data_IF_791882545418
#
_entry.id   IF_791882545418
#
_cell.length_a   1.000
_cell.length_b   1.000
_cell.length_c   1.000
_cell.angle_alpha   90.00
_cell.angle_beta   90.00
_cell.angle_gamma   90.00
#
_symmetry.space_group_name_H-M   'P 1'
#
loop_
_entity.id
_entity.type
_entity.pdbx_description
1 polymer ?
#
# COMPACT_ATOMS: atom_id res chain seq x y z
N UNK A 1 -1.55 -11.66 -24.04
CA UNK A 1 -1.40 -11.16 -23.39
C UNK A 1 -0.28 -10.28 -22.64
N UNK A 2 -0.95 -9.41 -21.45
CA UNK A 2 0.41 -8.90 -20.83
C UNK A 2 0.41 -8.77 -19.30
N UNK A 3 1.08 -8.29 -18.19
CA UNK A 3 1.36 -8.38 -17.22
C UNK A 3 0.10 -7.72 -16.68
N UNK A 4 0.55 -6.60 -17.47
CA UNK A 4 -0.33 -5.09 -17.10
C UNK A 4 -1.81 -5.76 -16.49
N UNK A 5 -2.81 -6.57 -17.76
CA UNK A 5 -4.06 -6.90 -17.06
C UNK A 5 -4.49 -7.42 -15.62
N UNK A 6 -3.02 -7.88 -15.09
CA UNK A 6 -3.43 -8.60 -13.92
C UNK A 6 -3.59 -7.68 -12.29
N UNK A 7 -3.20 -5.91 -13.45
CA UNK A 7 -2.83 -5.06 -12.09
C UNK A 7 -4.44 -4.24 -12.12
N UNK A 8 -4.63 -4.23 -13.56
CA UNK A 8 -5.94 -3.58 -14.16
C UNK A 8 -7.12 -3.77 -13.02
N UNK A 9 -7.49 -2.29 -12.56
CA UNK A 9 -9.00 -2.52 -11.79
C UNK A 9 -8.35 -2.83 -10.33
N UNK A 10 -7.58 -3.54 -9.96
CA UNK A 10 -6.91 -3.81 -8.55
C UNK A 10 -7.13 -2.57 -7.66
N UNK A 11 -7.98 -3.05 -6.69
CA UNK A 11 -7.38 -1.96 -5.68
C UNK A 11 -6.37 -2.25 -4.26
N UNK A 12 -5.35 -0.89 -4.43
CA UNK A 12 -4.47 -0.81 -3.62
C UNK A 12 -4.09 0.26 -2.75
N UNK A 13 -3.98 0.08 -1.65
CA UNK A 13 -3.73 0.68 -0.76
C UNK A 13 -2.15 1.14 -0.57
N UNK A 14 -1.95 2.48 -0.52
CA UNK A 14 -0.40 3.04 -0.29
C UNK A 14 -0.48 4.08 0.98
N UNK A 15 0.92 3.16 2.15
CA UNK A 15 0.73 3.74 3.14
C UNK A 15 2.30 4.42 3.27
N UNK A 16 2.30 6.12 3.29
CA UNK A 16 3.55 6.59 3.39
C UNK A 16 3.10 7.77 4.04
N UNK A 17 4.57 8.38 5.03
CA UNK A 17 4.20 9.32 5.63
C UNK A 17 4.48 10.37 5.10
N UNK A 18 5.41 10.72 3.74
CA UNK A 18 5.84 11.46 2.62
C UNK A 18 4.78 11.53 2.17
N UNK A 19 4.33 12.87 1.52
CA UNK A 19 3.54 13.21 0.20
C UNK A 19 4.20 12.62 -1.12
N UNK A 20 5.18 12.87 -0.93
CA UNK A 20 6.19 12.67 -2.51
C UNK A 20 6.20 11.58 -2.87
N UNK A 21 6.75 10.50 -1.23
CA UNK A 21 6.43 9.23 -2.16
C UNK A 21 5.24 8.92 -2.59
N UNK A 22 4.11 9.41 -1.65
CA UNK A 22 2.51 8.60 -2.13
C UNK A 22 2.48 9.09 -3.61
N UNK A 23 2.64 10.40 -4.19
CA UNK A 23 2.54 10.79 -5.04
C UNK A 23 3.19 9.49 -6.31
N UNK A 24 4.51 9.39 -6.08
CA UNK A 24 5.31 8.29 -6.93
C UNK A 24 4.69 7.55 -7.44
N UNK A 25 4.19 6.97 -5.99
CA UNK A 25 3.50 5.31 -6.07
C UNK A 25 1.80 5.70 -7.28
N UNK A 26 1.63 6.56 -6.93
CA UNK A 26 0.17 6.80 -7.87
C UNK A 26 0.58 6.92 -8.91
N UNK A 27 1.49 7.22 -9.48
CA UNK A 27 1.69 7.34 -10.71
C UNK A 27 2.27 6.36 -11.18
N UNK A 28 3.30 5.48 -10.18
CA UNK A 28 3.70 4.40 -10.93
C UNK A 28 2.52 3.37 -11.16
N UNK A 29 1.07 3.36 -10.78
CA UNK A 29 0.04 2.63 -10.89
C UNK A 29 -1.19 3.12 -11.35
N UNK A 30 -0.95 3.77 -12.57
CA UNK A 30 -2.12 4.24 -13.27
C UNK A 30 -3.59 3.65 -13.56
N UNK A 31 -2.76 1.89 -13.99
CA UNK A 31 -4.00 0.67 -14.31
C UNK A 31 -4.71 0.56 -13.04
N UNK A 32 -4.56 0.77 -11.58
CA UNK A 32 -4.53 0.40 -10.17
C UNK A 32 -5.72 1.42 -9.73
N UNK A 33 -6.95 1.28 -9.09
CA UNK A 33 -7.56 1.66 -8.08
C UNK A 33 -7.10 2.31 -7.01
N UNK A 34 -6.11 3.20 -6.69
CA UNK A 34 -5.02 3.61 -5.61
C UNK A 34 -5.91 4.37 -4.27
N UNK A 35 -5.41 4.37 -3.38
CA UNK A 35 -6.02 4.53 -2.18
C UNK A 35 -4.91 5.21 -0.85
N UNK A 36 -4.78 6.17 -0.92
CA UNK A 36 -3.28 6.85 -0.22
C UNK A 36 -3.43 7.00 1.56
N UNK A 37 -3.06 6.35 1.95
CA UNK A 37 -3.00 7.15 3.39
C UNK A 37 -1.42 7.01 4.33
N UNK A 38 -1.75 8.57 4.83
CA UNK A 38 -0.38 8.66 5.46
C UNK A 38 0.20 8.58 6.59
N UNK A 39 -0.83 7.80 7.57
CA UNK A 39 -0.96 7.81 9.22
C UNK A 39 -1.33 6.00 9.07
N UNK A 40 -0.80 5.33 10.62
CA UNK A 40 -0.83 3.94 10.81
C UNK A 40 -2.64 4.23 11.38
N UNK A 41 -3.33 5.34 12.09
CA UNK A 41 -4.76 4.98 12.19
C UNK A 41 -5.27 5.34 10.71
N UNK A 42 -4.97 5.91 9.66
CA UNK A 42 -6.03 6.02 8.59
C UNK A 42 -6.07 5.03 7.83
N UNK A 43 -4.36 4.25 7.45
CA UNK A 43 -4.37 3.00 6.98
C UNK A 43 -4.99 1.43 7.66
N UNK A 44 -5.17 1.79 8.71
CA UNK A 44 -5.75 0.67 9.67
C UNK A 44 -7.23 0.70 9.06
N UNK A 45 -7.98 1.89 9.42
CA UNK A 45 -9.04 2.27 9.36
C UNK A 45 -9.84 1.48 7.83
N UNK A 46 -8.93 2.20 6.73
CA UNK A 46 -9.00 1.68 5.99
C UNK A 46 -8.95 0.23 5.41
N UNK A 47 -8.52 -0.36 5.88
CA UNK A 47 -8.42 -2.04 5.90
C UNK A 47 -9.63 -2.54 6.74
N UNK A 48 -9.57 -1.92 7.29
CA UNK A 48 -11.04 -2.78 8.33
C UNK A 48 -12.49 -2.37 7.81
N UNK A 49 -12.16 -1.40 6.86
CA UNK A 49 -13.74 -0.93 6.30
C UNK A 49 -13.60 -0.69 4.85
N UNK A 50 -12.73 -1.01 4.10
CA UNK A 50 -12.56 -1.27 2.32
C UNK A 50 -11.86 -2.04 2.62
N UNK A 51 -12.48 -2.94 1.15
CA UNK A 51 -11.60 -4.24 0.72
C UNK A 51 -10.22 -3.64 0.00
N UNK A 52 -9.24 -4.09 -0.18
CA UNK A 52 -8.08 -4.07 -0.77
C UNK A 52 -7.32 -5.40 -1.45
N UNK A 53 -6.84 -5.28 -2.75
CA UNK A 53 -6.53 -6.47 -3.32
C UNK A 53 -4.62 -6.48 -2.66
N UNK A 54 -4.17 -5.21 -2.40
CA UNK A 54 -2.53 -5.61 -2.22
C UNK A 54 -2.53 -3.70 -1.50
N UNK A 55 -1.40 -4.21 -0.47
CA UNK A 55 -1.29 -2.74 0.04
C UNK A 55 0.62 -2.53 0.34
N UNK A 56 0.74 -1.50 -0.41
CA UNK A 56 2.12 -1.31 -0.18
C UNK A 56 2.78 -0.19 1.26
N UNK A 57 3.45 -0.82 1.67
CA UNK A 57 3.70 -0.63 2.97
C UNK A 57 5.18 0.13 3.32
N UNK A 58 4.92 1.28 4.00
CA UNK A 58 6.52 2.08 4.32
C UNK A 58 6.82 1.36 5.90
N UNK A 59 7.70 0.77 5.89
CA UNK A 59 8.33 0.50 6.99
C UNK A 59 9.17 1.35 7.72
N UNK A 60 9.57 2.21 7.36
CA UNK A 60 10.13 3.34 8.31
C UNK A 60 9.14 4.55 9.05
N UNK A 61 7.83 4.63 7.91
CA UNK A 61 7.29 5.90 8.54
C UNK A 61 5.98 5.54 9.02
N UNK A 62 5.27 4.84 9.27
CA UNK A 62 3.33 4.29 9.70
C UNK A 62 4.03 2.74 10.09
N UNK A 63 4.57 2.36 11.29
CA UNK A 63 4.67 1.28 11.92
C UNK A 63 3.96 0.59 10.72
N UNK A 64 4.92 -0.24 9.99
CA UNK A 64 4.78 -1.25 8.73
C UNK A 64 4.26 -2.49 8.91
N UNK A 65 4.80 -2.73 9.99
CA UNK A 65 5.17 -3.99 10.61
C UNK A 65 3.59 -4.94 11.06
N UNK A 66 3.01 -3.63 11.49
CA UNK A 66 1.83 -3.84 12.30
C UNK A 66 0.64 -3.62 10.85
N UNK A 67 0.62 -2.50 10.09
CA UNK A 67 -0.13 -2.63 9.04
C UNK A 67 0.04 -4.14 8.39
N UNK A 68 1.05 -4.69 7.93
CA UNK A 68 1.47 -6.13 7.43
C UNK A 68 0.60 -7.19 8.33
N UNK A 69 0.34 -6.85 9.32
CA UNK A 69 0.31 -8.14 10.36
C UNK A 69 -1.46 -8.03 9.95
N UNK A 70 -1.86 -6.68 10.20
CA UNK A 70 -3.46 -6.42 9.71
C UNK A 70 -4.05 -7.24 8.33
N UNK A 71 -2.93 -6.33 7.16
CA UNK A 71 -3.15 -6.94 5.96
C UNK A 71 -3.32 -8.28 5.77
N UNK A 72 -2.26 -9.35 6.74
CA UNK A 72 -2.50 -10.63 5.95
C UNK A 72 -3.97 -11.30 6.81
N UNK A 73 -3.97 -10.88 7.77
CA UNK A 73 -5.56 -10.90 8.65
C UNK A 73 -6.49 -10.83 7.41
N UNK A 74 -6.57 -9.61 6.95
CA UNK A 74 -7.61 -9.56 5.62
C UNK A 74 -7.41 -9.93 4.84
N UNK A 75 -6.63 -10.54 4.17
CA UNK A 75 -6.28 -11.50 3.22
C UNK A 75 -6.05 -10.28 2.16
N UNK A 76 -5.01 -9.64 2.38
CA UNK A 76 -4.55 -8.29 1.42
C UNK A 76 -2.89 -8.78 1.35
N UNK A 77 -2.46 -8.59 0.23
CA UNK A 77 -1.25 -8.63 -0.15
C UNK A 77 -0.42 -7.70 0.28
N UNK A 78 0.20 -8.37 1.31
CA UNK A 78 1.36 -6.77 1.89
C UNK A 78 2.69 -6.74 1.52
N UNK A 79 2.82 -5.91 0.71
CA UNK A 79 4.09 -5.59 0.47
C UNK A 79 4.80 -4.26 0.85
N UNK A 80 6.19 -4.58 1.48
CA UNK A 80 6.52 -3.42 2.65
C UNK A 80 7.98 -3.02 1.68
N UNK A 81 7.89 -1.62 1.82
CA UNK A 81 8.98 -0.78 1.40
C UNK A 81 9.98 -0.51 1.87
N UNK A 82 11.26 -0.06 2.00
CA UNK A 82 12.66 -0.34 3.05
C UNK A 82 13.27 0.66 2.06
N UNK A 83 12.96 1.68 2.30
CA UNK A 83 13.81 2.83 1.73
C UNK A 83 15.12 3.07 1.69
N UNK A 84 16.10 2.43 2.78
CA UNK A 84 17.62 2.34 3.01
C UNK A 84 17.97 0.95 3.03
N UNK A 85 16.92 -0.03 2.78
CA UNK A 85 17.53 -1.02 2.52
C UNK A 85 18.61 -1.32 2.57
N UNK A 86 19.08 -0.68 1.04
CA UNK A 86 20.41 -0.73 0.02
C UNK A 86 21.91 -0.26 0.98
N UNK A 87 21.72 0.33 1.96
CA UNK A 87 22.67 0.95 2.20
C UNK A 87 23.65 0.21 3.50
#
# INVERSE_FOLDING_TARGET
MTNENLLEGKRVLIVDDEPDVLETLVDLLPMCDVVKASTFDEAKNLLETQYFDMAILDIMGVQGYELLKISNEKRVIGVMLTANAMT
#
